data_IF_804883277662
#
_entry.id   IF_804883277662
#
_cell.length_a   1.000
_cell.length_b   1.000
_cell.length_c   1.000
_cell.angle_alpha   90.00
_cell.angle_beta   90.00
_cell.angle_gamma   90.00
#
_symmetry.space_group_name_H-M   'P 1'
#
loop_
_entity.id
_entity.type
_entity.pdbx_description
1 polymer ?
#
# COMPACT_ATOMS: atom_id res chain seq x y z
N UNK A 1 -0.21 1.93 -17.49
CA UNK A 1 -1.26 1.20 -16.39
C UNK A 1 -0.50 0.37 -15.82
N UNK A 2 -0.83 -0.29 -14.31
CA UNK A 2 -0.27 -1.31 -13.60
C UNK A 2 -1.14 -2.17 -13.21
N UNK A 3 -0.97 -3.53 -12.87
CA UNK A 3 -1.61 -4.61 -12.71
C UNK A 3 -1.24 -4.27 -11.67
N UNK A 4 -2.55 -4.25 -10.35
CA UNK A 4 -2.44 -4.38 -8.84
C UNK A 4 -2.83 -5.27 -8.11
N UNK A 5 -2.01 -6.49 -7.43
CA UNK A 5 -2.16 -7.22 -6.56
C UNK A 5 -2.05 -6.80 -5.27
N UNK A 6 -3.08 -7.69 -4.64
CA UNK A 6 -3.44 -7.81 -3.01
C UNK A 6 -2.53 -8.80 -2.18
N UNK A 7 -1.91 -8.63 -1.31
CA UNK A 7 -1.28 -9.80 -0.43
C UNK A 7 -2.72 -9.92 0.66
N UNK A 8 -2.79 -11.08 1.08
CA UNK A 8 -4.55 -11.66 2.09
C UNK A 8 -4.14 -10.16 3.21
N UNK A 9 -3.09 -9.98 3.82
CA UNK A 9 -2.73 -9.13 5.00
C UNK A 9 -3.92 -8.13 4.61
N UNK A 10 -3.12 -7.45 3.53
CA UNK A 10 -3.92 -5.92 2.92
C UNK A 10 -5.18 -6.25 2.44
N UNK A 11 -5.96 -7.10 1.85
CA UNK A 11 -7.12 -7.49 1.92
C UNK A 11 -7.82 -7.27 3.55
N UNK A 12 -7.32 -8.23 4.44
CA UNK A 12 -7.69 -8.55 6.00
C UNK A 12 -8.07 -7.08 6.40
N UNK A 13 -6.47 -6.07 6.21
CA UNK A 13 -6.76 -4.81 6.78
C UNK A 13 -7.53 -3.68 6.40
N UNK A 14 -7.80 -4.09 4.91
CA UNK A 14 -8.58 -2.77 4.41
C UNK A 14 -10.16 -3.43 4.43
N UNK A 15 -10.65 -4.59 4.37
CA UNK A 15 -11.72 -4.99 4.46
C UNK A 15 -12.26 -4.35 5.61
N UNK A 16 -11.09 -4.78 7.09
CA UNK A 16 -11.61 -4.19 8.23
C UNK A 16 -11.67 -3.22 9.13
N UNK A 17 -11.33 -1.85 7.84
CA UNK A 17 -11.70 -0.62 8.12
C UNK A 17 -12.92 -0.39 8.86
N UNK A 18 -12.83 0.35 9.89
CA UNK A 18 -14.55 0.30 10.67
C UNK A 18 -14.77 1.81 9.53
N UNK A 19 -14.52 3.11 9.37
CA UNK A 19 -14.76 4.18 8.89
C UNK A 19 -15.04 3.35 7.60
N UNK A 20 -16.50 3.45 7.05
CA UNK A 20 -15.90 3.35 5.36
C UNK A 20 -15.77 4.40 4.52
N UNK A 21 -16.16 5.43 4.81
CA UNK A 21 -15.40 6.89 3.90
C UNK A 21 -13.97 6.15 3.79
N UNK A 22 -13.38 6.28 4.37
CA UNK A 22 -11.62 6.30 4.00
C UNK A 22 -11.68 4.57 3.86
N UNK A 23 -12.42 3.49 3.79
CA UNK A 23 -12.19 2.52 3.02
C UNK A 23 -12.69 2.95 1.43
N UNK A 24 -13.72 3.59 1.16
CA UNK A 24 -13.81 3.52 -0.17
C UNK A 24 -12.69 4.93 -0.61
N UNK A 25 -12.29 5.82 0.11
CA UNK A 25 -11.13 6.47 -0.40
C UNK A 25 -9.80 5.59 -0.81
N UNK A 26 -9.19 4.65 0.07
CA UNK A 26 -8.48 4.17 0.06
C UNK A 26 -8.76 3.33 -1.68
N UNK A 27 -9.72 2.40 -1.77
CA UNK A 27 -9.91 1.71 -2.69
C UNK A 27 -9.95 2.61 -4.26
N UNK A 28 -10.30 4.11 -4.13
CA UNK A 28 -10.51 4.53 -5.08
C UNK A 28 -9.02 5.19 -5.50
N UNK A 29 -8.22 5.26 -5.00
CA UNK A 29 -6.54 5.56 -4.77
C UNK A 29 -6.07 4.45 -5.28
N UNK A 30 -6.55 3.21 -5.23
CA UNK A 30 -6.14 2.03 -5.76
C UNK A 30 -6.36 2.14 -7.21
N UNK A 31 -7.19 2.34 -7.55
CA UNK A 31 -8.13 2.13 -8.89
C UNK A 31 -7.17 2.98 -9.29
N UNK A 32 -6.88 4.54 -9.28
CA UNK A 32 -6.36 5.27 -9.88
C UNK A 32 -5.01 4.98 -9.96
N UNK A 33 -4.24 4.14 -9.54
CA UNK A 33 -2.97 3.58 -9.73
C UNK A 33 -3.11 2.78 -11.03
N UNK A 34 -4.52 1.68 -11.03
CA UNK A 34 -4.59 0.69 -12.14
C UNK A 34 -4.63 1.46 -13.39
N UNK A 35 -4.83 2.75 -13.26
CA UNK A 35 -5.09 3.51 -14.67
C UNK A 35 -3.56 4.53 -14.96
N UNK A 36 -2.42 3.76 -14.37
CA UNK A 36 -1.64 5.03 -14.25
C UNK A 36 -0.91 5.69 -13.58
N UNK A 37 -2.19 6.31 -12.48
CA UNK A 37 -1.90 7.87 -11.76
C UNK A 37 -1.45 6.67 -10.46
N UNK A 38 -0.36 6.81 -9.60
CA UNK A 38 0.25 6.82 -8.28
C UNK A 38 0.37 7.38 -7.38
N UNK A 39 -0.57 8.88 -7.85
CA UNK A 39 -0.34 10.32 -7.39
C UNK A 39 0.84 10.30 -6.11
N UNK A 40 0.71 10.87 -4.97
CA UNK A 40 1.84 11.12 -3.98
C UNK A 40 2.24 9.80 -3.21
N UNK A 41 3.64 9.73 -3.73
CA UNK A 41 4.33 8.18 -3.08
C UNK A 41 5.78 8.72 -3.13
N UNK A 42 6.43 8.19 -2.00
CA UNK A 42 7.78 8.24 -1.68
C UNK A 42 8.28 6.67 -1.49
N UNK A 43 9.66 6.76 -1.42
CA UNK A 43 10.53 5.46 -0.89
C UNK A 43 10.57 5.50 0.16
N UNK A 44 10.65 4.33 1.09
CA UNK A 44 10.61 4.07 2.28
C UNK A 44 11.85 3.06 2.89
N UNK A 45 12.52 2.53 1.76
CA UNK A 45 13.35 2.41 1.88
C UNK A 45 13.24 0.56 1.21
N UNK A 46 14.24 -0.50 0.99
CA UNK A 46 13.93 -2.05 1.19
C UNK A 46 12.97 -2.49 -0.13
N UNK A 47 13.19 -1.38 -1.19
CA UNK A 47 12.26 -1.65 -2.18
C UNK A 47 10.81 -1.26 -2.02
N UNK A 48 10.25 -0.70 -0.57
CA UNK A 48 8.71 -0.44 -0.48
C UNK A 48 8.86 1.06 -0.51
N UNK A 49 7.75 1.22 -1.20
CA UNK A 49 7.16 2.31 -1.52
C UNK A 49 5.79 2.52 -0.61
N UNK A 50 5.54 4.00 -0.53
CA UNK A 50 4.82 4.67 0.65
C UNK A 50 3.81 5.22 -0.23
N UNK A 51 2.28 5.10 -0.68
CA UNK A 51 1.29 6.17 -1.09
C UNK A 51 0.39 6.88 0.08
N UNK A 52 0.79 8.27 -0.29
CA UNK A 52 0.28 9.01 1.18
C UNK A 52 -0.72 9.60 0.69
N UNK A 53 -1.51 9.28 1.26
CA UNK A 53 -3.39 10.12 1.50
C UNK A 53 -3.19 11.25 2.39
N UNK A 54 -3.68 12.54 2.56
CA UNK A 54 -3.84 13.74 3.45
C UNK A 54 -4.79 14.29 3.97
N UNK A 55 -5.91 13.25 4.08
CA UNK A 55 -6.97 13.12 4.87
C UNK A 55 -7.26 12.32 6.40
N UNK A 56 -8.12 12.89 7.21
CA UNK A 56 -8.10 12.15 8.28
C UNK A 56 -6.50 12.23 9.03
N UNK A 57 -6.51 10.82 9.53
CA UNK A 57 -5.09 11.08 10.44
C UNK A 57 -4.07 10.69 9.53
N UNK A 58 -4.02 11.01 7.99
CA UNK A 58 -2.86 10.68 7.19
C UNK A 58 -2.57 9.01 6.92
N UNK A 59 -3.56 8.92 5.96
CA UNK A 59 -3.55 7.30 5.84
C UNK A 59 -2.32 6.93 4.84
N UNK A 60 -1.82 5.94 4.97
CA UNK A 60 -0.83 5.42 3.95
C UNK A 60 -0.96 4.16 3.50
N UNK A 61 -0.59 3.53 2.10
CA UNK A 61 -0.68 2.38 1.26
C UNK A 61 1.19 1.87 0.97
N UNK A 62 1.42 0.95 1.90
CA UNK A 62 2.60 0.15 1.09
C UNK A 62 2.07 -0.78 -0.09
N UNK A 63 3.77 -0.57 -0.95
CA UNK A 63 3.76 -1.29 -2.04
C UNK A 63 4.89 -1.86 -2.48
N UNK A 64 5.12 -3.13 -3.14
CA UNK A 64 6.18 -3.00 -3.80
C UNK A 64 5.87 -3.00 -5.50
N UNK A 65 7.13 -2.54 -5.96
CA UNK A 65 6.75 -3.00 -7.81
C UNK A 65 7.70 -4.18 -8.07
N UNK A 66 6.94 -5.01 -8.91
CA UNK A 66 7.41 -5.98 -9.68
C UNK A 66 7.93 -5.70 -11.09
N UNK A 67 9.32 -5.33 -11.64
CA UNK A 67 9.16 -5.10 -13.06
C UNK A 67 8.41 -4.05 -13.53
N UNK A 68 7.68 -3.66 -14.63
CA UNK A 68 7.25 -2.20 -15.07
C UNK A 68 6.28 -2.06 -14.71
N UNK A 69 5.16 -2.80 -14.45
CA UNK A 69 3.41 -3.11 -14.73
C UNK A 69 2.80 -3.51 -13.22
N UNK A 70 3.38 -4.61 -12.33
CA UNK A 70 2.90 -5.32 -11.25
C UNK A 70 3.31 -4.38 -10.10
N UNK A 71 2.76 -3.91 -9.39
CA UNK A 71 2.21 -3.43 -7.62
C UNK A 71 1.48 -4.73 -7.11
N UNK A 72 2.65 -4.87 -6.07
CA UNK A 72 1.88 -5.40 -5.04
C UNK A 72 1.66 -5.01 -3.54
N UNK A 73 0.71 -4.51 -3.34
CA UNK A 73 -0.21 -3.94 -1.92
C UNK A 73 0.42 -4.73 -1.00
N UNK A 74 1.31 -4.58 0.27
CA UNK A 74 1.61 -4.90 1.28
C UNK A 74 0.86 -5.00 2.65
N UNK A 75 0.80 -3.78 2.73
CA UNK A 75 -0.49 -3.28 3.93
C UNK A 75 -0.88 -1.76 3.57
N UNK A 76 -1.08 -1.24 4.85
CA UNK A 76 -1.40 -0.15 5.19
C UNK A 76 -1.66 0.80 6.74
N UNK A 77 -2.37 1.87 7.07
CA UNK A 77 -2.05 2.16 8.31
C UNK A 77 -2.05 3.48 8.17
N UNK A 78 -2.36 4.75 9.52
CA UNK A 78 -2.37 6.28 9.12
C UNK A 78 -1.22 6.52 9.87
N UNK A 79 -0.87 7.66 9.77
CA UNK A 79 0.49 8.18 10.74
C UNK A 79 0.49 7.71 12.37
N UNK A 80 -0.12 7.09 12.96
CA UNK A 80 -0.30 7.12 14.44
C UNK A 80 0.46 5.44 14.32
N UNK A 81 1.06 4.66 13.28
CA UNK A 81 1.32 3.44 13.62
C UNK A 81 2.18 3.14 12.22
N UNK A 82 2.98 4.33 11.80
CA UNK A 82 3.46 4.37 10.56
C UNK A 82 4.88 3.67 10.41
N UNK A 83 5.05 4.08 11.72
CA UNK A 83 6.78 3.12 12.00
C UNK A 83 6.71 1.82 11.99
N UNK A 84 5.85 1.29 12.68
CA UNK A 84 5.19 -0.33 12.66
C UNK A 84 4.78 -0.67 11.41
N UNK A 85 3.95 -0.10 10.85
CA UNK A 85 3.66 -0.42 9.27
C UNK A 85 4.88 -0.75 8.21
N UNK A 86 5.94 0.57 8.43
CA UNK A 86 6.33 0.62 7.63
C UNK A 86 7.45 -1.06 7.57
N UNK A 87 7.88 -1.21 9.44
CA UNK A 87 8.77 -2.40 9.30
C UNK A 87 7.85 -3.85 8.70
N UNK A 88 6.71 -3.93 8.70
CA UNK A 88 5.66 -4.67 8.73
C UNK A 88 6.25 -5.15 7.08
N UNK A 89 5.78 -4.05 6.45
CA UNK A 89 5.98 -3.82 5.11
C UNK A 89 7.36 -4.18 4.29
N UNK A 90 8.47 -3.65 5.35
CA UNK A 90 9.56 -4.11 4.59
C UNK A 90 10.01 -5.76 4.78
N UNK A 91 9.28 -6.66 5.81
CA UNK A 91 9.37 -8.00 6.56
C UNK A 91 8.41 -8.39 5.06
N UNK A 92 7.28 -7.95 4.86
CA UNK A 92 6.95 -8.75 3.63
C UNK A 92 7.54 -8.41 2.03
N UNK A 93 8.20 -7.44 2.20
CA UNK A 93 8.75 -7.00 0.76
C UNK A 93 9.80 -8.42 0.73
N UNK A 94 10.40 -8.31 1.76
CA UNK A 94 11.98 -9.58 1.52
C UNK A 94 11.22 -10.88 1.31
N UNK A 95 9.90 -11.27 2.04
CA UNK A 95 9.68 -12.69 2.25
C UNK A 95 8.95 -12.75 0.15
N UNK A 96 8.32 -11.70 -0.29
CA UNK A 96 8.29 -11.90 -1.54
C UNK A 96 9.40 -11.64 -3.11
N UNK A 97 10.48 -10.88 -2.52
CA UNK A 97 11.82 -11.25 -3.27
C UNK A 97 12.00 -12.30 -3.05
N UNK A 98 12.58 -12.86 -1.94
CA UNK A 98 12.86 -14.33 -1.80
C UNK A 98 12.48 -15.40 -2.12
N UNK A 99 11.22 -15.61 -1.91
CA UNK A 99 10.37 -15.95 -2.07
C UNK A 99 10.42 -16.82 -3.67
N UNK A 100 10.54 -15.79 -4.27
CA UNK A 100 11.03 -16.20 -5.93
C UNK A 100 12.07 -16.83 -6.31
#
# INVERSE_FOLDING_TARGET
MYVVRTLPEFDAWLDGLPDKTVQRRLVLRIRRATMGNLGDVRSVGDSVWEMREHFGGGWRLYYVRKGRQLIVMLGGGDKSTQARDIRVAHQLATWLIEGD
#
